data_IF_804432912491
#
_entry.id   IF_804432912491
#
_cell.length_a   1.000
_cell.length_b   1.000
_cell.length_c   1.000
_cell.angle_alpha   90.00
_cell.angle_beta   90.00
_cell.angle_gamma   90.00
#
_symmetry.space_group_name_H-M   'P 1'
#
loop_
_entity.id
_entity.type
_entity.pdbx_description
1 polymer ?
#
# COMPACT_ATOMS: atom_id res chain seq x y z
N UNK A 1 -15.33 7.43 -10.03
CA UNK A 1 -13.85 6.78 -9.98
C UNK A 1 -13.67 6.82 -8.12
N UNK A 2 -13.33 8.12 -8.27
CA UNK A 2 -12.29 8.06 -6.18
C UNK A 2 -13.44 6.81 -5.24
N UNK A 3 -14.76 6.94 -5.72
CA UNK A 3 -15.73 5.67 -4.49
C UNK A 3 -15.24 4.08 -5.44
N UNK A 4 -15.19 3.98 -6.23
CA UNK A 4 -14.71 2.91 -6.85
C UNK A 4 -13.34 2.55 -6.55
N UNK A 5 -12.27 3.18 -6.68
CA UNK A 5 -11.16 3.07 -5.96
C UNK A 5 -11.22 3.03 -4.69
N UNK A 6 -12.19 3.48 -4.17
CA UNK A 6 -12.21 2.68 -2.22
C UNK A 6 -12.73 1.96 -2.10
N UNK A 7 -13.91 1.51 -2.80
CA UNK A 7 -14.60 0.14 -2.97
C UNK A 7 -13.25 -1.39 -2.88
N UNK A 8 -12.67 -0.84 -3.81
CA UNK A 8 -11.54 -2.19 -4.49
C UNK A 8 -10.20 -2.09 -3.32
N UNK A 9 -9.87 -0.87 -2.78
CA UNK A 9 -9.08 -0.63 -1.60
C UNK A 9 -9.85 -1.10 -0.39
N UNK A 10 -10.58 -1.22 0.18
CA UNK A 10 -11.40 -1.54 0.80
C UNK A 10 -11.73 -3.64 1.04
N UNK A 11 -12.73 -3.69 -0.21
CA UNK A 11 -12.83 -5.07 -0.31
C UNK A 11 -11.85 -5.71 -0.33
N UNK A 12 -10.18 -5.10 -0.86
CA UNK A 12 -8.62 -6.30 -0.72
C UNK A 12 -8.31 -5.83 0.43
N UNK A 13 -8.26 -5.15 1.17
CA UNK A 13 -8.36 -5.40 2.86
C UNK A 13 -9.02 -6.46 3.41
N UNK A 14 -10.25 -6.12 3.34
CA UNK A 14 -10.38 -7.33 4.21
C UNK A 14 -10.72 -8.62 3.44
N UNK A 15 -10.47 -8.98 1.95
CA UNK A 15 -10.01 -10.25 1.84
C UNK A 15 -8.75 -10.84 2.25
N UNK A 16 -7.92 -9.67 1.75
CA UNK A 16 -6.48 -9.72 2.35
C UNK A 16 -5.77 -10.45 3.62
N UNK A 17 -6.47 -9.49 5.14
CA UNK A 17 -5.78 -9.73 6.43
C UNK A 17 -6.55 -11.53 7.05
N UNK A 18 -7.19 -11.89 6.16
CA UNK A 18 -7.21 -13.00 6.64
C UNK A 18 -6.35 -14.08 6.27
N UNK A 19 -5.74 -13.63 5.26
CA UNK A 19 -4.45 -14.14 4.48
C UNK A 19 -3.35 -14.00 4.31
N UNK A 20 -3.10 -13.11 5.44
CA UNK A 20 -1.55 -12.38 6.06
C UNK A 20 -1.04 -13.30 6.75
N UNK A 21 -0.10 -14.27 6.93
CA UNK A 21 0.80 -14.88 7.35
C UNK A 21 2.03 -15.06 6.97
N UNK A 22 2.99 -15.79 7.57
CA UNK A 22 4.31 -16.36 7.49
C UNK A 22 4.76 -16.95 5.30
N UNK A 23 4.09 -16.81 5.09
CA UNK A 23 3.82 -17.40 3.05
C UNK A 23 3.42 -15.56 2.64
N UNK A 24 2.60 -14.79 3.39
CA UNK A 24 2.82 -13.21 2.75
C UNK A 24 3.63 -12.73 3.16
N UNK A 25 3.94 -12.04 4.38
CA UNK A 25 4.53 -11.33 5.35
C UNK A 25 5.56 -10.64 5.35
N UNK A 26 6.53 -11.21 3.92
CA UNK A 26 7.73 -10.42 3.31
C UNK A 26 8.94 -11.47 4.87
N UNK A 27 10.26 -11.35 4.60
CA UNK A 27 11.04 -12.17 5.22
C UNK A 27 11.64 -11.45 6.40
N UNK A 28 11.80 -9.69 6.29
CA UNK A 28 12.45 -9.01 6.96
C UNK A 28 11.81 -9.21 8.56
N UNK A 29 10.11 -9.36 8.08
CA UNK A 29 9.33 -9.73 10.09
C UNK A 29 9.02 -10.80 9.82
N UNK A 30 9.82 -11.85 9.48
CA UNK A 30 9.63 -13.49 10.29
C UNK A 30 10.58 -13.95 11.47
N UNK A 31 9.79 -13.97 12.78
CA UNK A 31 9.00 -14.48 12.80
C UNK A 31 7.93 -13.65 13.02
N UNK A 32 6.54 -13.48 13.15
CA UNK A 32 5.84 -12.85 12.86
C UNK A 32 5.45 -11.88 14.41
N UNK A 33 5.87 -11.13 14.93
CA UNK A 33 6.00 -10.37 16.14
C UNK A 33 4.20 -10.16 16.47
N UNK A 34 3.24 -10.70 17.18
CA UNK A 34 2.04 -10.14 17.36
C UNK A 34 1.38 -9.53 18.28
N UNK A 35 2.64 -8.49 18.65
CA UNK A 35 2.72 -7.15 19.49
C UNK A 35 2.61 -5.97 18.14
N UNK A 36 2.67 -6.14 17.19
CA UNK A 36 2.16 -5.22 16.10
C UNK A 36 0.96 -5.44 15.38
N UNK A 37 0.73 -4.81 14.54
CA UNK A 37 -0.33 -4.80 13.83
C UNK A 37 -0.35 -5.42 12.90
N UNK A 38 -1.78 -6.46 12.30
CA UNK A 38 -1.14 -7.66 11.46
C UNK A 38 -0.88 -7.47 10.26
N UNK A 39 -1.15 -5.78 9.82
CA UNK A 39 -0.27 -5.53 8.27
C UNK A 39 0.78 -5.23 8.61
N UNK A 40 1.67 -5.58 9.09
CA UNK A 40 3.58 -5.46 9.36
C UNK A 40 4.05 -6.23 8.47
N UNK A 41 4.68 -6.14 7.51
CA UNK A 41 5.68 -6.48 6.40
C UNK A 41 4.76 -6.90 5.34
N UNK A 42 3.19 -6.57 5.14
CA UNK A 42 2.22 -7.21 4.34
C UNK A 42 2.29 -5.88 3.22
N UNK A 43 3.00 -4.31 3.68
CA UNK A 43 2.57 -3.56 2.29
C UNK A 43 3.15 -4.07 0.85
N UNK A 44 4.76 -4.50 0.92
CA UNK A 44 4.72 -4.82 -0.85
C UNK A 44 3.77 -5.74 -1.33
N UNK A 45 3.56 -6.98 -1.04
CA UNK A 45 2.69 -7.95 -1.81
C UNK A 45 1.02 -7.51 -1.48
N UNK A 46 0.55 -6.86 -0.98
CA UNK A 46 -1.08 -5.91 -0.97
C UNK A 46 -0.62 -4.55 -1.84
N UNK A 47 0.34 -3.90 -2.15
CA UNK A 47 0.44 -2.79 -2.75
C UNK A 47 0.19 -3.41 -4.30
N UNK A 48 1.07 -4.17 -4.61
CA UNK A 48 1.30 -5.14 -5.95
C UNK A 48 0.03 -5.58 -6.35
N UNK A 49 -1.25 -6.65 -5.43
CA UNK A 49 -1.80 -7.23 -5.49
C UNK A 49 -3.40 -5.78 -6.21
N UNK A 50 -2.95 -4.47 -5.14
CA UNK A 50 -3.95 -3.94 -5.40
C UNK A 50 -3.48 -2.98 -6.57
N UNK A 51 -2.23 -2.81 -6.68
CA UNK A 51 -2.30 -1.95 -8.55
C UNK A 51 -2.78 -2.82 -9.52
N UNK A 52 -2.07 -4.50 -9.30
CA UNK A 52 -2.95 -4.83 -10.63
C UNK A 52 -5.18 -4.93 -10.67
N UNK A 53 -5.33 -5.09 -9.37
CA UNK A 53 -7.05 -5.12 -9.14
C UNK A 53 -7.28 -3.52 -9.90
N UNK A 54 -7.06 -2.49 -9.40
CA UNK A 54 -6.75 -1.12 -9.72
C UNK A 54 -6.85 -0.95 -11.09
N UNK A 55 -5.70 -1.55 -12.67
CA UNK A 55 -5.65 -1.28 -13.24
C UNK A 55 -6.51 -1.81 -14.27
N UNK A 56 -6.78 -3.33 -13.40
CA UNK A 56 -7.74 -3.95 -14.53
C UNK A 56 -9.06 -3.80 -14.64
N UNK A 57 -9.47 -2.95 -13.38
CA UNK A 57 -11.07 -2.00 -13.46
C UNK A 57 -10.60 -0.52 -13.91
N UNK A 58 -9.96 0.25 -13.51
CA UNK A 58 -9.28 1.62 -14.42
C UNK A 58 -8.20 1.47 -15.40
N UNK A 59 -8.48 0.92 -16.58
CA UNK A 59 -7.60 0.69 -17.17
C UNK A 59 -6.72 2.09 -18.06
N UNK A 60 -7.89 3.15 -18.14
CA UNK A 60 -7.30 4.68 -18.86
C UNK A 60 -6.40 5.25 -17.39
N UNK A 61 -6.66 4.92 -16.20
CA UNK A 61 -6.05 5.61 -15.23
C UNK A 61 -4.47 5.28 -15.02
N UNK A 62 -3.66 6.14 -14.13
CA UNK A 62 -2.40 6.35 -14.06
C UNK A 62 -1.85 5.90 -12.49
N UNK A 63 -1.51 4.49 -12.54
CA UNK A 63 -1.18 3.98 -11.12
C UNK A 63 0.07 3.81 -11.44
N UNK A 64 0.77 3.99 -10.07
CA UNK A 64 2.34 3.66 -9.62
C UNK A 64 2.41 2.72 -8.66
N UNK A 65 3.37 1.64 -8.24
CA UNK A 65 3.80 1.41 -7.23
C UNK A 65 5.15 2.62 -6.83
N UNK A 66 4.86 2.88 -5.59
CA UNK A 66 5.77 3.53 -4.93
C UNK A 66 6.55 2.98 -3.34
N UNK A 67 7.96 3.12 -3.29
CA UNK A 67 8.44 2.63 -2.13
C UNK A 67 9.30 4.03 -1.83
N UNK A 68 9.16 4.21 -0.36
CA UNK A 68 9.23 4.60 0.62
C UNK A 68 9.67 4.93 1.74
N UNK A 69 9.30 5.77 2.87
CA UNK A 69 8.65 6.20 4.26
C UNK A 69 7.55 7.18 4.70
N UNK A 70 7.21 6.63 5.50
CA UNK A 70 6.16 7.61 6.13
C UNK A 70 5.97 8.36 7.32
N UNK A 71 5.61 9.66 7.48
CA UNK A 71 6.51 10.63 8.59
C UNK A 71 5.10 11.57 9.04
N UNK A 72 5.59 11.32 10.40
CA UNK A 72 4.64 12.72 11.35
C UNK A 72 5.32 13.76 10.89
N UNK A 73 4.65 15.36 10.61
CA UNK A 73 5.70 16.37 10.26
C UNK A 73 5.49 17.14 11.57
N UNK A 74 4.90 16.72 12.81
CA UNK A 74 4.67 16.99 13.82
C UNK A 74 6.16 17.20 14.58
N UNK A 75 6.64 18.43 14.97
CA UNK A 75 7.96 18.70 15.75
C UNK A 75 8.24 17.84 17.54
N UNK A 76 9.32 16.81 17.78
CA UNK A 76 10.14 16.36 16.59
C UNK A 76 9.38 14.90 15.65
N UNK A 77 10.57 15.70 13.93
CA UNK A 77 10.30 14.64 13.40
C UNK A 77 10.21 13.38 13.49
N UNK A 78 9.10 12.34 13.23
CA UNK A 78 8.94 10.90 13.43
C UNK A 78 8.92 10.25 12.45
N UNK A 79 9.47 8.82 12.70
CA UNK A 79 9.17 7.96 11.16
C UNK A 79 8.00 6.79 11.46
N UNK A 80 7.13 7.01 10.84
CA UNK A 80 6.23 6.37 11.48
C UNK A 80 5.97 4.65 10.97
N UNK A 81 6.54 4.92 9.51
CA UNK A 81 7.52 3.79 8.57
C UNK A 81 8.45 4.24 8.19
N UNK A 82 9.44 2.91 8.30
CA UNK A 82 10.69 3.52 7.83
C UNK A 82 10.83 3.14 6.67
N UNK A 83 10.36 2.35 5.93
CA UNK A 83 10.22 1.11 4.46
C UNK A 83 9.14 0.79 4.07
N UNK A 84 8.62 1.62 3.24
CA UNK A 84 6.66 1.51 3.26
C UNK A 84 6.70 1.28 1.74
N UNK A 85 5.63 0.60 1.16
CA UNK A 85 5.04 0.70 -0.01
C UNK A 85 3.74 0.60 -0.61
N UNK A 86 3.03 1.29 -1.16
CA UNK A 86 1.58 1.92 -1.58
C UNK A 86 1.59 1.98 -3.03
N UNK A 87 0.12 2.15 -3.30
CA UNK A 87 0.34 2.54 -4.73
C UNK A 87 -0.10 4.72 -4.68
N UNK A 88 0.10 4.86 -5.92
CA UNK A 88 0.15 6.76 -6.01
C UNK A 88 -0.99 6.24 -7.52
N UNK A 89 -2.00 7.00 -7.21
CA UNK A 89 -2.88 7.39 -8.88
C UNK A 89 -3.11 8.66 -8.74
N UNK A 90 -2.34 8.93 -10.09
CA UNK A 90 -1.62 10.24 -10.50
C UNK A 90 -3.33 10.84 -11.42
N UNK A 91 -4.00 11.70 -10.79
CA UNK A 91 -5.01 12.25 -11.23
C UNK A 91 -4.25 13.43 -12.31
N UNK A 92 -4.92 13.95 -13.90
CA UNK A 92 -4.16 14.22 -14.62
C UNK A 92 -2.85 14.11 -15.02
N UNK A 93 -1.71 13.98 -15.97
CA UNK A 93 -0.56 13.86 -16.02
C UNK A 93 0.39 15.17 -15.10
N UNK A 94 0.48 14.02 -13.69
CA UNK A 94 1.22 14.61 -12.80
C UNK A 94 0.85 15.78 -11.76
N UNK A 95 -0.05 16.39 -11.99
CA UNK A 95 -1.15 17.31 -11.16
C UNK A 95 -1.36 16.95 -9.90
N UNK A 96 -2.23 15.81 -8.93
CA UNK A 96 -2.46 15.61 -8.21
C UNK A 96 -2.01 13.90 -7.89
N UNK A 97 -1.30 13.65 -6.98
CA UNK A 97 -1.39 12.17 -6.67
C UNK A 97 -1.94 11.94 -5.33
N UNK A 98 -2.76 11.19 -5.53
CA UNK A 98 -3.98 9.88 -4.26
C UNK A 98 -2.74 9.23 -3.67
N UNK A 99 -2.78 8.98 -2.64
CA UNK A 99 -1.98 8.00 -1.95
C UNK A 99 -2.85 6.70 -1.49
N UNK A 100 -2.89 5.19 -1.89
CA UNK A 100 -3.31 4.63 -1.69
C UNK A 100 -2.59 3.39 -1.14
N UNK A 101 -3.04 3.60 0.15
CA UNK A 101 -2.19 2.33 1.13
C UNK A 101 -3.52 1.52 1.88
N UNK A 102 -3.48 -0.05 2.15
CA UNK A 102 -4.14 -0.73 2.50
C UNK A 102 -3.74 -1.42 3.73
N UNK A 103 -2.36 -0.81 4.55
CA UNK A 103 -1.14 -1.44 5.09
C UNK A 103 -0.86 0.00 5.96
N UNK A 104 -1.46 1.25 5.62
CA UNK A 104 -1.06 2.26 6.78
C UNK A 104 -1.22 2.17 8.43
N UNK A 105 -2.12 1.58 8.88
CA UNK A 105 -2.06 0.97 10.27
C UNK A 105 -0.72 0.30 10.83
N UNK A 106 -0.09 -0.16 10.15
CA UNK A 106 0.91 -0.74 10.73
C UNK A 106 1.84 0.12 11.13
N UNK A 107 2.02 1.84 10.76
CA UNK A 107 2.75 3.13 10.97
C UNK A 107 1.97 3.46 12.36
N UNK A 108 3.60 3.72 13.26
CA UNK A 108 3.14 4.51 14.61
C UNK A 108 1.97 5.62 14.73
N UNK A 109 0.72 5.63 15.57
CA UNK A 109 -0.56 6.44 15.67
C UNK A 109 -0.95 6.77 14.11
N UNK A 110 -0.65 5.64 13.75
CA UNK A 110 -2.01 5.39 12.16
C UNK A 110 -3.13 4.62 12.72
N UNK A 111 -4.67 4.68 13.03
CA UNK A 111 -4.99 4.13 13.35
C UNK A 111 -6.16 3.72 11.60
N UNK A 112 -5.80 4.20 10.49
CA UNK A 112 -7.23 3.97 9.52
C UNK A 112 -6.27 2.90 8.90
N UNK A 113 -6.90 1.42 8.31
CA UNK A 113 -6.63 0.26 7.69
C UNK A 113 -6.52 0.47 6.04
N UNK A 114 -7.20 1.08 5.82
CA UNK A 114 -6.97 1.68 4.51
C UNK A 114 -7.46 3.40 4.49
N UNK A 115 -5.82 3.96 3.74
CA UNK A 115 -6.01 5.36 3.44
C UNK A 115 -6.01 5.49 1.88
N UNK A 116 -6.86 6.32 1.93
CA UNK A 116 -7.08 7.22 0.27
C UNK A 116 -7.32 8.30 0.20
N UNK A 117 -6.45 9.50 -0.04
CA UNK A 117 -6.29 10.81 0.28
C UNK A 117 -5.55 11.42 -1.07
N UNK A 118 -5.52 12.64 -0.88
CA UNK A 118 -4.55 13.45 -1.73
C UNK A 118 -3.19 13.94 -1.03
N UNK A 119 -2.06 13.66 -1.14
CA UNK A 119 -0.77 13.68 -0.98
C UNK A 119 -0.61 15.07 -0.21
N UNK A 120 -1.57 16.05 -1.07
CA UNK A 120 -1.41 17.04 0.01
C UNK A 120 -2.24 17.76 0.73
N UNK A 121 -3.20 17.04 1.05
CA UNK A 121 -4.08 16.74 2.07
C UNK A 121 -3.53 16.30 3.09
N UNK A 122 -3.10 14.99 3.25
CA UNK A 122 -2.49 14.33 4.06
C UNK A 122 -1.60 15.15 4.78
N UNK A 123 -0.59 15.91 4.13
CA UNK A 123 0.53 16.76 4.69
C UNK A 123 -0.08 18.30 5.06
N UNK A 124 -1.23 18.86 4.89
CA UNK A 124 -1.34 20.06 5.33
C UNK A 124 -2.44 19.75 6.46
N UNK A 125 -3.19 18.90 6.03
CA UNK A 125 -4.09 18.47 7.91
C UNK A 125 -3.98 17.83 8.68
N UNK A 126 -3.53 16.43 8.33
CA UNK A 126 -2.75 15.50 8.95
C UNK A 126 -1.36 15.60 9.37
N UNK A 127 -0.30 16.50 8.53
CA UNK A 127 0.82 16.49 8.84
C UNK A 127 1.60 14.91 9.04
N UNK A 128 0.55 14.15 7.74
CA UNK A 128 1.50 13.29 7.50
C UNK A 128 2.19 13.17 6.03
N UNK A 129 3.22 12.87 5.85
CA UNK A 129 3.96 12.61 4.75
C UNK A 129 4.49 11.26 4.38
N UNK A 130 3.92 11.02 2.75
CA UNK A 130 4.15 10.10 2.14
C UNK A 130 5.98 10.39 1.23
N UNK A 131 6.59 9.42 1.51
CA UNK A 131 7.51 10.27 0.95
C UNK A 131 8.44 8.67 -0.14
N UNK A 132 8.08 9.01 -1.36
CA UNK A 132 9.02 7.68 -2.33
C UNK A 132 10.20 8.36 -2.61
N UNK A 133 10.95 6.99 -2.09
CA UNK A 133 12.68 7.06 -3.04
C UNK A 133 12.23 6.68 -4.46
N UNK A 134 11.36 5.75 -4.38
CA UNK A 134 11.20 5.18 -6.10
C UNK A 134 10.02 5.05 -6.59
N UNK A 135 9.66 5.43 -7.52
CA UNK A 135 8.24 4.90 -8.51
C UNK A 135 8.13 4.30 -9.31
N UNK A 136 7.58 3.26 -9.50
CA UNK A 136 7.33 2.87 -10.61
C UNK A 136 6.03 2.24 -11.11
N UNK A 137 5.74 2.22 -12.72
CA UNK A 137 4.67 1.51 -13.39
C UNK A 137 4.93 -0.22 -13.59
N UNK A 138 6.47 -0.21 -13.80
CA UNK A 138 6.57 -1.90 -13.82
C UNK A 138 6.52 -2.24 -12.50
N UNK A 139 5.82 -3.37 -11.91
CA UNK A 139 5.95 -4.04 -10.82
C UNK A 139 7.12 -4.99 -11.05
N UNK A 140 7.77 -5.54 -12.00
CA UNK A 140 8.72 -6.25 -12.03
C UNK A 140 10.03 -5.66 -11.38
N UNK A 141 10.17 -4.19 -11.48
CA UNK A 141 10.71 -3.23 -10.65
C UNK A 141 10.98 -3.49 -8.97
N UNK A 142 10.26 -4.14 -8.96
CA UNK A 142 10.43 -4.55 -7.30
C UNK A 142 10.82 -5.80 -7.12
N UNK A 143 11.43 -5.73 -5.72
CA UNK A 143 12.25 -7.24 -5.78
C UNK A 143 10.99 -8.90 -5.42
N UNK A 144 12.10 -9.74 -6.48
CA UNK A 144 11.28 -11.16 -6.61
C UNK A 144 10.67 -11.91 -5.24
N UNK A 145 11.26 -11.26 -4.57
CA UNK A 145 10.39 -12.31 -3.23
C UNK A 145 9.18 -11.47 -2.76
N UNK A 146 8.73 -9.92 -3.22
CA UNK A 146 7.81 -9.78 -3.04
C UNK A 146 6.91 -10.09 -3.85
N UNK A 147 6.69 -10.02 -5.43
CA UNK A 147 6.01 -10.59 -6.28
C UNK A 147 5.64 -12.03 -6.17
N UNK A 148 6.36 -12.75 -5.78
CA UNK A 148 6.02 -14.25 -5.45
C UNK A 148 5.15 -13.72 -4.04
N UNK A 149 5.37 -13.07 -3.15
CA UNK A 149 4.56 -13.45 -2.02
C UNK A 149 3.20 -12.72 -2.43
N UNK A 150 3.18 -11.77 -3.24
CA UNK A 150 2.15 -11.27 -4.14
C UNK A 150 0.98 -12.64 -4.73
N UNK A 151 1.65 -13.69 -5.40
CA UNK A 151 1.22 -14.18 -6.13
C UNK A 151 0.25 -15.14 -5.22
N UNK A 152 1.12 -15.67 -3.97
CA UNK A 152 0.46 -16.23 -2.83
C UNK A 152 -0.76 -15.63 -2.39
N UNK A 153 -0.70 -14.34 -2.06
CA UNK A 153 -1.90 -13.31 -1.93
C UNK A 153 -2.74 -13.14 -2.85
N UNK A 154 -2.78 -12.90 -4.24
CA UNK A 154 -3.96 -12.99 -5.16
C UNK A 154 -4.13 -14.40 -5.45
N UNK A 155 -3.61 -15.75 -5.21
CA UNK A 155 -4.24 -16.69 -5.08
C UNK A 155 -5.30 -17.16 -4.07
N UNK A 156 -4.50 -16.97 -3.01
CA UNK A 156 -5.72 -16.98 -1.59
C UNK A 156 -7.18 -15.97 -1.50
N UNK A 157 -7.11 -15.11 -2.06
CA UNK A 157 -8.01 -13.99 -1.95
C UNK A 157 -9.07 -14.50 -2.94
N UNK A 158 -8.48 -15.07 -3.93
CA UNK A 158 -9.56 -15.23 -5.21
C UNK A 158 -9.40 -14.31 -6.53
N UNK A 159 -8.21 -13.90 -6.65
CA UNK A 159 -7.83 -12.15 -7.53
C UNK A 159 -7.08 -13.30 -8.56
N UNK A 160 -6.98 -14.11 -8.80
CA UNK A 160 -6.19 -14.69 -9.56
C UNK A 160 -7.27 -15.52 -10.96
N UNK A 161 -8.08 -14.20 -11.20
CA UNK A 161 -8.84 -14.35 -12.70
C UNK A 161 -7.45 -13.84 -13.89
N UNK A 162 -7.02 -15.22 -14.54
CA UNK A 162 -6.27 -15.55 -15.75
C UNK A 162 -7.09 -14.59 -16.82
#
# INVERSE_FOLDING_TARGET
MLEGIRSIALELREASEPCWDEQTISPKYLPIDKSKPISAGHCAPSSIVLLRKLRREFPNELFSLAIGQVLWLKQPLHIAIDYHVWVQWHEEPFKRTWIIDITADQGDGINEPVLLALMEDLTRERGLAYQSYQSTEDENRIKPAALARAEVLSVRIGDDKR
#
